data_IF_800636404427
#
_entry.id   IF_800636404427
#
_cell.length_a   1.000
_cell.length_b   1.000
_cell.length_c   1.000
_cell.angle_alpha   90.00
_cell.angle_beta   90.00
_cell.angle_gamma   90.00
#
_symmetry.space_group_name_H-M   'P 1'
#
loop_
_entity.id
_entity.type
_entity.pdbx_description
1 polymer ?
#
# COMPACT_ATOMS: atom_id res chain seq x y z
N UNK A 1 -5.54 -62.39 4.90
CA UNK A 1 -6.29 -61.20 3.49
C UNK A 1 -6.36 -60.13 4.05
N UNK A 2 -6.38 -58.87 4.94
CA UNK A 2 -7.08 -57.91 5.75
C UNK A 2 -6.10 -56.73 5.81
N UNK A 3 -5.14 -57.09 6.20
CA UNK A 3 -3.47 -56.03 6.69
C UNK A 3 -3.40 -55.25 4.68
N UNK A 4 -3.49 -55.82 4.24
CA UNK A 4 -3.20 -55.03 2.66
C UNK A 4 -4.34 -53.95 2.30
N UNK A 5 -5.34 -54.07 2.64
CA UNK A 5 -6.63 -53.03 2.05
C UNK A 5 -6.65 -51.72 2.80
N UNK A 6 -6.48 -52.12 4.60
CA UNK A 6 -6.03 -50.93 5.05
C UNK A 6 -5.12 -50.03 4.98
N UNK A 7 -3.88 -50.66 4.91
CA UNK A 7 -2.33 -50.08 4.69
C UNK A 7 -2.73 -48.85 2.84
N UNK A 8 -3.71 -49.68 2.28
CA UNK A 8 -3.92 -48.71 0.84
C UNK A 8 -5.01 -47.38 0.90
N UNK A 9 -5.80 -48.01 2.02
CA UNK A 9 -6.69 -46.86 1.87
C UNK A 9 -6.34 -45.77 3.09
N UNK A 10 -4.81 -46.12 3.71
CA UNK A 10 -4.45 -44.55 4.73
C UNK A 10 -3.16 -44.29 3.70
N UNK A 11 -3.12 -44.38 2.24
CA UNK A 11 -1.87 -44.14 1.44
C UNK A 11 -2.75 -43.38 0.51
N UNK A 12 -4.54 -43.56 0.18
CA UNK A 12 -4.93 -42.48 -0.61
C UNK A 12 -5.84 -41.37 0.70
N UNK A 13 -5.76 -41.60 1.38
CA UNK A 13 -6.04 -39.87 2.56
C UNK A 13 -5.47 -39.54 2.91
N UNK A 14 -3.59 -39.46 2.22
CA UNK A 14 -2.74 -38.57 2.80
C UNK A 14 -2.41 -37.88 1.42
N UNK A 15 -3.18 -38.22 0.17
CA UNK A 15 -3.17 -37.41 -1.11
C UNK A 15 -3.82 -36.61 -1.62
N UNK A 16 -5.00 -36.73 -0.73
CA UNK A 16 -6.39 -35.40 -0.65
C UNK A 16 -5.86 -34.18 0.14
N UNK A 17 -5.02 -34.29 0.97
CA UNK A 17 -4.90 -32.72 1.84
C UNK A 17 -3.35 -32.04 1.39
N UNK A 18 -3.54 -32.13 0.28
CA UNK A 18 -2.85 -30.40 -0.76
C UNK A 18 -3.23 -30.55 -2.10
N UNK A 19 -4.71 -30.32 -2.02
CA UNK A 19 -5.49 -29.17 -2.97
C UNK A 19 -4.64 -27.91 -2.33
N UNK A 20 -4.10 -27.91 -3.23
CA UNK A 20 -3.38 -26.44 -3.92
C UNK A 20 -4.31 -25.26 -3.06
N UNK A 21 -4.09 -25.01 -2.03
CA UNK A 21 -4.27 -23.12 -1.46
C UNK A 21 -3.73 -22.29 -3.16
N UNK A 22 -4.82 -22.14 -3.78
CA UNK A 22 -4.43 -20.87 -4.78
C UNK A 22 -4.44 -19.76 -3.72
N UNK A 23 -3.34 -20.05 -2.96
CA UNK A 23 -2.60 -18.09 -3.19
C UNK A 23 -3.28 -17.13 -3.96
N UNK A 24 -4.13 -16.76 -4.29
CA UNK A 24 -4.61 -16.09 -4.98
C UNK A 24 -3.84 -14.97 -4.78
N UNK A 25 -2.65 -14.86 -5.53
CA UNK A 25 -1.81 -13.92 -5.89
C UNK A 25 -2.83 -12.73 -5.76
N UNK A 26 -2.69 -11.95 -5.17
CA UNK A 26 -4.01 -10.27 -5.17
C UNK A 26 -2.78 -9.77 -5.70
N UNK A 27 -2.91 -9.55 -7.32
CA UNK A 27 -1.86 -9.22 -8.13
C UNK A 27 -2.11 -7.31 -7.19
N UNK A 28 -1.52 -7.74 -6.67
CA UNK A 28 -0.94 -5.44 -6.11
C UNK A 28 -1.65 -4.59 -7.00
N UNK A 29 -2.52 -4.22 -6.47
CA UNK A 29 -2.44 -2.62 -7.55
C UNK A 29 -1.49 -2.18 -8.23
N UNK A 30 -1.79 -1.65 -9.31
CA UNK A 30 -0.74 -0.62 -10.02
C UNK A 30 -0.17 0.46 -9.64
N UNK A 31 0.95 0.83 -9.75
CA UNK A 31 1.56 1.93 -9.11
C UNK A 31 1.34 2.63 -10.21
N UNK A 32 1.38 4.07 -9.87
CA UNK A 32 0.75 5.13 -10.32
C UNK A 32 1.53 5.37 -11.81
N UNK A 33 3.31 6.00 -11.40
CA UNK A 33 4.14 5.81 -12.34
C UNK A 33 5.66 4.57 -11.79
N UNK A 34 5.88 4.53 -13.29
CA UNK A 34 7.33 3.85 -12.72
C UNK A 34 8.25 4.23 -12.77
N UNK A 35 9.58 4.49 -12.32
CA UNK A 35 10.95 5.29 -12.10
C UNK A 35 11.08 4.93 -13.85
N UNK A 36 12.23 6.19 -14.08
CA UNK A 36 12.49 6.56 -15.17
C UNK A 36 13.20 5.22 -15.58
N UNK A 37 13.18 4.60 -17.09
CA UNK A 37 14.42 3.82 -17.45
C UNK A 37 15.96 3.67 -17.06
N UNK A 38 16.13 3.00 -16.46
CA UNK A 38 17.67 2.27 -16.07
C UNK A 38 18.78 3.66 -16.84
N UNK A 39 19.45 4.35 -16.13
CA UNK A 39 20.55 5.18 -16.96
C UNK A 39 21.76 4.31 -17.61
N UNK A 40 21.60 4.84 -19.05
CA UNK A 40 22.91 4.57 -19.82
C UNK A 40 24.16 5.46 -19.73
N UNK A 41 23.77 6.78 -18.99
CA UNK A 41 25.16 7.31 -18.96
C UNK A 41 25.28 8.32 -17.84
N UNK A 42 26.37 8.77 -17.79
CA UNK A 42 26.88 9.80 -15.83
C UNK A 42 26.24 11.18 -16.62
N UNK A 43 26.03 11.67 -15.59
CA UNK A 43 26.04 11.93 -14.47
C UNK A 43 24.44 10.89 -13.78
N UNK A 44 25.17 10.27 -12.78
CA UNK A 44 23.76 9.76 -11.94
C UNK A 44 23.55 10.26 -10.74
N UNK A 45 22.11 10.09 -10.28
CA UNK A 45 21.73 10.71 -9.20
C UNK A 45 21.35 10.10 -7.82
N UNK A 46 22.26 8.82 -7.46
CA UNK A 46 21.88 8.06 -7.05
C UNK A 46 22.00 8.59 -5.57
N UNK A 47 23.07 9.23 -5.28
CA UNK A 47 23.28 9.79 -4.06
C UNK A 47 22.34 10.94 -3.51
N UNK A 48 21.52 11.87 -4.01
CA UNK A 48 20.43 12.84 -4.06
C UNK A 48 19.25 12.12 -4.00
N UNK A 49 18.64 10.75 -4.95
CA UNK A 49 17.95 9.90 -4.92
C UNK A 49 17.81 9.32 -3.28
N UNK A 50 18.59 8.62 -2.91
CA UNK A 50 18.55 7.85 -1.66
C UNK A 50 18.67 8.98 -0.79
N UNK A 51 19.21 10.36 -0.64
CA UNK A 51 18.96 11.15 0.12
C UNK A 51 17.57 11.71 0.61
N UNK A 52 17.16 11.85 -0.90
CA UNK A 52 15.73 12.39 -0.45
C UNK A 52 14.77 11.43 0.05
N UNK A 53 14.74 10.02 -0.74
CA UNK A 53 13.99 8.91 -0.70
C UNK A 53 14.09 8.63 1.47
N UNK A 54 15.24 8.58 1.72
CA UNK A 54 15.41 8.46 3.33
C UNK A 54 14.80 8.80 4.35
N UNK A 55 15.01 10.54 3.54
CA UNK A 55 14.24 11.30 4.34
C UNK A 55 12.70 11.41 4.60
N UNK A 56 12.41 11.16 3.31
CA UNK A 56 11.07 10.73 3.03
C UNK A 56 10.07 9.54 4.07
N UNK A 57 11.22 8.48 3.61
CA UNK A 57 10.35 7.13 4.70
C UNK A 57 11.06 7.30 6.19
N UNK A 58 11.57 8.54 6.79
CA UNK A 58 11.87 8.42 8.14
C UNK A 58 10.37 9.19 8.54
N UNK A 59 10.36 10.39 7.77
CA UNK A 59 9.34 11.04 8.11
C UNK A 59 7.88 10.66 8.47
N UNK A 60 7.63 9.40 7.22
CA UNK A 60 6.28 8.83 7.21
C UNK A 60 6.14 7.10 7.84
N UNK A 61 7.68 6.82 7.84
CA UNK A 61 7.91 5.27 8.75
C UNK A 61 8.25 5.22 10.24
N UNK A 62 7.56 6.23 11.29
CA UNK A 62 7.62 6.48 12.42
C UNK A 62 6.90 5.76 13.16
N UNK A 63 6.11 5.06 12.81
CA UNK A 63 5.02 3.93 13.89
C UNK A 63 4.08 4.84 14.15
N UNK A 64 3.89 6.05 13.54
CA UNK A 64 2.61 6.93 13.93
C UNK A 64 1.47 6.65 13.01
N UNK A 65 0.06 7.03 13.08
CA UNK A 65 -1.04 6.84 12.14
C UNK A 65 -0.79 7.78 11.33
N UNK A 66 -0.88 7.36 9.71
CA UNK A 66 -0.61 8.68 8.97
C UNK A 66 -1.92 9.91 9.33
N UNK A 67 -1.85 10.74 8.59
CA UNK A 67 -2.84 12.24 9.27
C UNK A 67 -4.01 11.67 8.40
N UNK A 68 -5.41 12.30 8.90
CA UNK A 68 -6.46 12.52 8.22
C UNK A 68 -6.93 13.65 8.33
N UNK A 69 -8.08 13.45 7.31
CA UNK A 69 -8.30 15.27 6.84
C UNK A 69 -7.93 16.23 6.13
N UNK A 70 -8.13 17.36 6.80
CA UNK A 70 -6.46 18.45 6.49
C UNK A 70 -5.68 18.45 6.30
N UNK A 71 -5.22 17.63 7.49
CA UNK A 71 -3.86 17.08 7.37
C UNK A 71 -3.13 16.09 6.79
N UNK A 72 -4.01 15.15 5.94
CA UNK A 72 -3.98 14.61 5.01
C UNK A 72 -2.99 15.55 3.42
N UNK A 73 -4.11 16.27 3.33
CA UNK A 73 -3.37 17.15 1.96
C UNK A 73 -1.88 17.75 2.33
N UNK A 74 -1.55 18.24 3.39
CA UNK A 74 0.28 18.57 3.41
C UNK A 74 0.77 17.27 3.37
N UNK A 75 1.07 16.32 4.24
CA UNK A 75 1.53 15.53 3.76
C UNK A 75 2.04 14.56 2.71
N UNK A 76 0.29 14.20 1.95
CA UNK A 76 0.34 14.29 0.27
C UNK A 76 0.69 15.33 -0.49
N UNK A 77 0.97 16.48 -0.48
CA UNK A 77 1.51 17.35 -1.13
C UNK A 77 2.79 17.00 -0.90
N UNK A 78 3.29 16.93 0.05
CA UNK A 78 5.02 16.65 0.75
C UNK A 78 4.95 15.53 -0.44
N UNK A 79 4.81 14.31 0.46
CA UNK A 79 4.83 12.93 -0.47
C UNK A 79 4.66 12.74 -1.90
N UNK A 80 3.69 13.21 -2.77
CA UNK A 80 3.53 13.93 -4.13
C UNK A 80 4.92 14.29 -4.66
N UNK A 81 4.92 15.33 -4.05
CA UNK A 81 6.21 16.47 -4.86
C UNK A 81 7.38 15.86 -4.85
N UNK A 82 7.76 14.39 -3.41
CA UNK A 82 9.64 13.93 -3.61
C UNK A 82 9.01 12.84 -4.31
N UNK A 83 8.11 12.12 -4.25
CA UNK A 83 7.56 11.07 -5.79
C UNK A 83 7.68 11.39 -7.18
N UNK A 84 6.90 12.13 -7.32
CA UNK A 84 7.42 13.10 -8.50
C UNK A 84 8.72 13.39 -9.05
N UNK A 85 9.68 13.60 -7.99
CA UNK A 85 11.09 14.46 -8.26
C UNK A 85 11.59 12.91 -8.43
N UNK A 86 11.98 12.15 -7.30
CA UNK A 86 12.83 10.96 -7.48
C UNK A 86 12.13 10.15 -8.93
N UNK A 87 10.75 9.92 -9.19
CA UNK A 87 10.72 8.98 -10.72
C UNK A 87 11.62 9.30 -11.42
N UNK A 88 11.97 10.34 -11.97
CA UNK A 88 12.90 11.07 -12.57
C UNK A 88 14.21 11.43 -12.77
N UNK A 89 14.35 11.16 -12.00
CA UNK A 89 15.72 11.04 -11.49
C UNK A 89 16.91 9.73 -12.29
N UNK A 90 17.74 9.87 -12.53
CA UNK A 90 19.20 9.17 -13.34
C UNK A 90 19.59 8.45 -12.98
N UNK A 91 18.74 7.15 -12.05
CA UNK A 91 19.68 5.95 -11.33
C UNK A 91 20.62 5.30 -12.08
N UNK A 92 22.15 4.70 -11.78
CA UNK A 92 22.46 4.14 -11.79
C UNK A 92 21.85 2.31 -11.93
N UNK A 93 22.61 1.16 -13.16
CA UNK A 93 22.20 0.20 -13.01
C UNK A 93 22.35 -0.46 -11.62
N UNK A 94 23.25 -0.17 -10.79
CA UNK A 94 23.39 -1.53 -9.62
C UNK A 94 22.52 -0.80 -8.58
N UNK A 95 22.32 0.44 -8.76
CA UNK A 95 21.34 1.28 -7.82
C UNK A 95 19.71 0.76 -8.04
N UNK A 96 19.34 0.71 -9.37
CA UNK A 96 18.05 0.64 -10.28
C UNK A 96 16.91 -0.37 -9.05
N UNK A 97 17.65 -1.88 -8.73
CA UNK A 97 16.20 -2.66 -8.34
C UNK A 97 16.13 -2.03 -6.97
N UNK A 98 16.94 -1.06 -6.30
CA UNK A 98 16.63 -0.36 -5.26
C UNK A 98 15.80 0.24 -5.11
N UNK A 99 16.13 1.63 -6.12
CA UNK A 99 15.34 2.66 -6.06
C UNK A 99 13.73 2.31 -6.85
N UNK A 100 13.62 1.34 -7.68
CA UNK A 100 12.41 0.37 -8.15
C UNK A 100 11.37 0.45 -6.83
N UNK A 101 11.88 -0.16 -6.06
CA UNK A 101 11.19 -0.69 -4.54
C UNK A 101 10.87 0.43 -3.64
N UNK A 102 11.79 1.15 -3.65
CA UNK A 102 11.28 2.68 -2.96
C UNK A 102 10.21 3.44 -3.53
N UNK A 103 10.10 3.40 -4.87
CA UNK A 103 9.60 4.30 -5.79
C UNK A 103 8.08 3.59 -5.56
N UNK A 104 7.49 2.25 -5.57
CA UNK A 104 6.98 1.73 -5.53
C UNK A 104 6.11 1.42 -4.24
N UNK A 105 6.93 1.38 -3.48
CA UNK A 105 6.23 1.58 -1.79
C UNK A 105 5.85 2.72 -1.62
N UNK A 106 6.60 4.30 -2.17
CA UNK A 106 6.11 5.21 -2.16
C UNK A 106 4.87 6.21 -2.80
N UNK A 107 4.79 5.28 -4.18
CA UNK A 107 3.71 5.00 -5.37
C UNK A 107 2.02 4.88 -4.24
N UNK A 108 2.59 3.43 -3.53
CA UNK A 108 1.00 2.81 -2.86
C UNK A 108 0.75 3.56 -1.41
N UNK A 109 1.91 4.15 -0.84
CA UNK A 109 1.59 5.49 0.03
C UNK A 109 0.90 6.47 -0.42
N UNK A 110 1.59 7.21 -1.49
CA UNK A 110 0.59 8.16 -2.03
C UNK A 110 -1.00 7.91 -2.82
N UNK A 111 -1.13 7.11 -3.04
CA UNK A 111 -2.09 6.73 -3.76
C UNK A 111 -3.18 6.31 -2.77
N UNK A 112 -2.78 5.51 -1.66
CA UNK A 112 -3.71 5.38 -0.31
C UNK A 112 -4.05 6.47 0.20
N UNK A 113 -3.41 7.67 0.82
CA UNK A 113 -3.24 8.80 1.22
C UNK A 113 -4.69 9.30 0.43
N UNK A 114 -4.84 9.33 -1.06
CA UNK A 114 -5.82 10.08 -2.03
C UNK A 114 -6.80 8.96 -2.13
N UNK A 115 -7.14 7.61 -1.69
CA UNK A 115 -8.12 7.32 -1.46
C UNK A 115 -8.70 7.11 0.04
N UNK A 116 -8.16 7.69 0.54
CA UNK A 116 -8.20 8.19 2.25
C UNK A 116 -8.88 9.47 1.85
N UNK A 117 -8.61 10.63 0.99
CA UNK A 117 -9.07 11.68 1.22
C UNK A 117 -10.27 11.60 0.39
N UNK A 118 -10.79 10.65 -0.41
CA UNK A 118 -12.00 10.25 -1.11
C UNK A 118 -12.97 9.46 -0.11
N UNK A 119 -12.21 8.27 0.20
CA UNK A 119 -13.09 7.98 1.46
C UNK A 119 -13.67 8.93 2.57
N UNK A 120 -13.07 9.67 3.40
CA UNK A 120 -13.70 10.66 3.88
C UNK A 120 -14.42 11.83 3.06
N UNK A 121 -13.96 12.24 2.04
CA UNK A 121 -15.06 12.95 1.47
C UNK A 121 -16.70 12.32 1.21
N UNK A 122 -16.73 11.09 0.98
CA UNK A 122 -17.40 10.43 0.79
C UNK A 122 -18.50 9.94 1.98
N UNK A 123 -17.50 9.66 2.82
CA UNK A 123 -18.33 9.12 4.12
C UNK A 123 -19.16 10.61 4.90
N UNK A 124 -18.23 11.90 4.81
CA UNK A 124 -19.33 12.78 5.25
C UNK A 124 -20.02 13.30 4.18
N UNK A 125 -20.49 12.44 3.01
CA UNK A 125 -21.69 13.13 2.16
C UNK A 125 -22.90 12.60 3.41
N UNK A 126 -24.15 13.10 3.44
CA UNK A 126 -25.31 12.68 4.08
C UNK A 126 -25.80 12.39 2.39
N UNK A 127 -25.82 11.26 1.93
CA UNK A 127 -26.27 11.20 0.60
C UNK A 127 -26.87 9.85 0.77
N UNK A 128 -28.71 9.69 0.88
CA UNK A 128 -29.26 8.29 1.33
C UNK A 128 -28.87 7.70 0.54
N UNK A 129 -27.95 7.18 -0.59
CA UNK A 129 -27.65 6.11 -1.73
C UNK A 129 -26.17 5.72 -1.52
N UNK A 130 -25.78 5.26 -1.28
CA UNK A 130 -24.01 4.00 -1.03
C UNK A 130 -23.62 4.89 -3.02
N UNK A 131 -22.83 5.65 -2.99
CA UNK A 131 -22.29 6.02 -4.52
C UNK A 131 -21.10 4.99 -4.68
N UNK A 132 -21.23 4.33 -3.73
CA UNK A 132 -19.77 2.92 -3.72
C UNK A 132 -18.34 2.87 -4.63
N UNK A 133 -18.23 4.14 -4.23
CA UNK A 133 -16.94 5.22 -5.07
C UNK A 133 -15.85 4.18 -4.37
N UNK A 134 -15.47 4.19 -2.98
CA UNK A 134 -14.04 3.53 -2.37
C UNK A 134 -14.84 3.08 -1.21
N UNK A 135 -14.72 1.69 -0.84
CA UNK A 135 -15.11 0.54 0.01
C UNK A 135 -13.92 0.71 0.81
N UNK A 136 -14.32 0.29 1.99
CA UNK A 136 -13.14 -0.19 3.51
C UNK A 136 -12.68 -1.34 2.79
N UNK A 137 -12.77 -2.15 2.10
CA UNK A 137 -11.56 -3.28 1.18
C UNK A 137 -11.07 -3.11 0.30
N UNK A 138 -11.34 -1.74 -0.49
CA UNK A 138 -10.50 -1.18 -1.49
C UNK A 138 -9.15 -0.59 -0.51
N UNK A 139 -9.72 -0.01 0.43
CA UNK A 139 -8.34 1.05 1.03
C UNK A 139 -7.62 0.50 1.75
N UNK A 140 -8.51 -0.77 1.97
CA UNK A 140 -7.12 -2.09 2.63
C UNK A 140 -6.39 -2.75 1.89
N UNK A 141 -7.01 -2.63 0.90
CA UNK A 141 -5.91 -3.02 -0.59
C UNK A 141 -4.93 -2.17 -0.75
N UNK A 142 -4.83 -1.12 -1.04
CA UNK A 142 -3.82 -0.53 -1.28
C UNK A 142 -2.88 -0.40 0.08
N UNK A 143 -2.95 0.34 1.41
CA UNK A 143 -2.21 0.12 2.64
C UNK A 143 -1.47 -0.97 2.36
N UNK A 144 -2.15 -3.03 2.05
CA UNK A 144 -1.17 -4.19 2.15
C UNK A 144 -0.56 -3.68 1.55
N UNK A 145 -0.58 -3.21 0.13
CA UNK A 145 0.26 -3.31 -1.25
C UNK A 145 1.49 -2.65 -0.44
N UNK A 146 1.05 -0.95 0.39
CA UNK A 146 2.21 -0.29 0.81
C UNK A 146 3.39 -1.11 1.89
N UNK A 147 2.26 -2.06 2.51
CA UNK A 147 2.95 -2.39 4.02
C UNK A 147 4.11 -4.06 2.98
N UNK A 148 3.31 -4.26 2.32
CA UNK A 148 4.38 -5.57 1.63
C UNK A 148 5.22 -5.25 0.89
N UNK A 149 5.61 -3.36 0.15
CA UNK A 149 6.51 -3.02 -0.74
C UNK A 149 7.46 -2.67 0.82
N UNK A 150 6.99 -1.93 1.69
CA UNK A 150 7.51 -1.76 2.94
C UNK A 150 8.90 -2.86 3.32
N UNK A 151 7.83 -4.30 3.75
CA UNK A 151 8.91 -5.32 4.18
C UNK A 151 9.98 -5.22 2.92
N UNK A 152 9.81 -5.66 1.89
CA UNK A 152 10.86 -5.58 0.60
C UNK A 152 12.10 -4.36 0.74
N UNK A 153 11.65 -3.81 1.78
CA UNK A 153 12.86 -2.59 2.27
C UNK A 153 13.32 -2.80 3.41
N UNK A 154 13.02 -3.61 3.93
CA UNK A 154 13.37 -4.10 5.84
C UNK A 154 15.30 -4.11 5.72
N UNK A 155 15.53 -4.74 4.92
CA UNK A 155 17.31 -4.58 5.20
C UNK A 155 18.30 -3.51 4.96
N UNK A 156 17.28 -2.25 4.19
CA UNK A 156 17.59 -1.08 4.47
C UNK A 156 16.98 -0.12 5.61
N UNK A 157 15.93 -0.57 5.60
CA UNK A 157 15.50 0.63 7.12
C UNK A 157 15.04 -0.56 8.24
N UNK A 158 16.42 -1.47 8.69
CA UNK A 158 15.70 -1.83 9.61
C UNK A 158 15.23 -1.58 11.04
N UNK A 159 15.71 -0.11 11.44
CA UNK A 159 15.06 0.20 12.82
C UNK A 159 13.61 1.47 12.17
N UNK A 160 13.12 1.27 10.85
CA UNK A 160 12.04 2.22 10.83
C UNK A 160 11.17 1.37 10.65
N UNK A 161 9.40 1.70 11.30
CA UNK A 161 8.23 0.95 11.57
C UNK A 161 7.22 2.15 10.81
N UNK A 162 6.64 1.06 9.97
CA UNK A 162 5.45 0.88 8.98
C UNK A 162 4.95 2.55 9.30
N UNK A 163 3.52 3.05 9.16
CA UNK A 163 2.68 4.38 9.71
C UNK A 163 1.64 3.21 9.76
N UNK A 164 0.97 3.41 11.18
CA UNK A 164 -0.37 2.79 10.66
C UNK A 164 -1.83 3.37 9.82
N UNK A 165 -2.51 2.40 9.55
CA UNK A 165 -3.66 3.04 8.96
C UNK A 165 -4.34 3.99 9.38
N UNK A 166 -4.93 5.14 8.91
CA UNK A 166 -6.19 5.80 9.44
C UNK A 166 -7.72 4.85 10.04
N UNK A 167 -7.81 5.55 10.78
CA UNK A 167 -9.40 4.66 11.13
C UNK A 167 -10.29 4.53 9.96
N UNK A 168 -11.25 3.21 9.83
CA UNK A 168 -12.15 3.63 9.21
C UNK A 168 -13.74 4.19 9.87
N UNK A 169 -14.28 4.81 8.91
CA UNK A 169 -15.22 5.71 9.22
C UNK A 169 -16.83 4.45 9.03
N UNK A 170 -17.38 4.63 9.92
CA UNK A 170 -18.79 4.63 9.97
C UNK A 170 -19.34 5.68 9.26
N UNK A 171 -20.45 4.81 8.10
CA UNK A 171 -21.36 5.71 7.79
C UNK A 171 -22.43 6.20 8.44
N UNK A 172 -22.35 7.52 8.43
CA UNK A 172 -23.85 8.29 9.17
C UNK A 172 -24.73 7.87 8.09
N UNK A 173 -26.00 6.89 8.57
CA UNK A 173 -27.25 6.56 8.23
C UNK A 173 -27.81 7.72 8.16
N UNK A 174 -28.92 8.61 7.14
CA UNK A 174 -29.87 9.50 6.88
C UNK A 174 -30.87 8.87 7.73
N UNK A 175 -31.36 9.40 8.70
CA UNK A 175 -32.48 8.62 9.26
C UNK A 175 -33.50 9.61 8.76
N UNK A 176 -34.31 9.35 7.83
CA UNK A 176 -35.86 10.54 7.53
C UNK A 176 -36.10 11.06 9.08
N UNK A 177 -36.08 12.43 9.42
CA UNK A 177 -36.84 13.22 10.55
C UNK A 177 -35.91 13.35 11.54
N UNK A 178 -34.94 12.83 11.82
CA UNK A 178 -33.36 14.01 12.31
C UNK A 178 -32.82 15.35 11.72
N UNK A 179 -33.25 16.18 11.96
CA UNK A 179 -32.71 17.24 11.68
C UNK A 179 -31.52 17.63 12.95
N UNK A 180 -30.16 18.04 12.43
CA UNK A 180 -29.01 18.28 13.17
C UNK A 180 -29.31 19.08 14.15
N UNK A 181 -29.58 19.31 15.17
CA UNK A 181 -29.89 20.34 16.53
C UNK A 181 -28.52 20.87 16.01
N UNK A 182 -28.80 22.22 15.72
CA UNK A 182 -27.13 23.41 15.14
C UNK A 182 -26.41 23.58 17.04
#
# INVERSE_FOLDING_TARGET
MVMKKVLMIFFVLVVVGTTYGVASMATMPQVQLPLAPVAVTPPYDDEDFFNMANGTIEEICNGKILPAGKMNDAVYDSLASTYYSLIRMNISEENYPQAEKIVSFLSYTLTFLEKYDDYETEKAKRIPVDMGLITDNELESWYNAAEEAFLSLSDRYPNAKMYGMPPLLERIDWIPGQFPVI
#
